data_IF_829120413666
#
_entry.id   IF_829120413666
#
_cell.length_a   1.000
_cell.length_b   1.000
_cell.length_c   1.000
_cell.angle_alpha   90.00
_cell.angle_beta   90.00
_cell.angle_gamma   90.00
#
_symmetry.space_group_name_H-M   'P 1'
#
loop_
_entity.id
_entity.type
_entity.pdbx_description
1 polymer ?
#
# COMPACT_ATOMS: atom_id res chain seq x y z
N UNK A 1 20.70 -10.54 71.85
CA UNK A 1 19.78 -9.91 73.13
C UNK A 1 18.61 -9.90 71.85
N UNK A 2 17.68 -10.23 72.22
CA UNK A 2 16.33 -10.25 71.93
C UNK A 2 15.48 -8.85 72.65
N UNK A 3 14.73 -8.48 71.47
CA UNK A 3 13.90 -7.55 72.08
C UNK A 3 12.31 -7.55 70.95
N UNK A 4 11.30 -8.45 70.44
CA UNK A 4 10.19 -8.56 70.17
C UNK A 4 9.28 -7.15 70.34
N UNK A 5 8.19 -6.49 69.68
CA UNK A 5 7.27 -6.09 70.40
C UNK A 5 6.40 -6.92 69.12
N UNK A 6 5.31 -6.98 70.17
CA UNK A 6 3.61 -7.61 69.30
C UNK A 6 3.17 -6.64 69.91
N UNK A 7 1.90 -6.74 69.18
CA UNK A 7 0.25 -6.86 69.23
C UNK A 7 -0.04 -5.31 69.22
N UNK A 8 -1.86 -5.38 69.00
CA UNK A 8 -2.60 -6.69 68.87
C UNK A 8 -4.04 -6.22 68.27
N UNK A 9 -4.71 -6.25 67.29
CA UNK A 9 -6.39 -6.00 67.33
C UNK A 9 -7.07 -5.26 67.50
N UNK A 10 -9.15 -5.07 66.47
CA UNK A 10 -9.53 -6.30 65.99
C UNK A 10 -10.30 -5.75 65.89
N UNK A 11 -11.13 -6.02 64.57
CA UNK A 11 -12.24 -6.58 64.56
C UNK A 11 -13.74 -5.87 64.53
N UNK A 12 -14.27 -6.21 63.63
CA UNK A 12 -15.89 -5.68 63.49
C UNK A 12 -16.77 -5.41 62.21
N UNK A 13 -16.71 -6.66 61.67
CA UNK A 13 -18.14 -6.89 60.53
C UNK A 13 -19.62 -6.71 61.18
N UNK A 14 -20.06 -6.77 60.20
CA UNK A 14 -21.77 -6.75 60.01
C UNK A 14 -22.01 -5.71 59.23
N UNK A 15 -23.10 -6.01 57.98
CA UNK A 15 -23.44 -6.97 57.73
C UNK A 15 -25.08 -6.48 57.86
N UNK A 16 -25.90 -5.94 56.67
CA UNK A 16 -27.49 -6.30 56.31
C UNK A 16 -27.92 -5.20 55.10
N UNK A 17 -28.42 -5.66 53.76
CA UNK A 17 -29.11 -4.84 53.30
C UNK A 17 -30.29 -4.76 53.89
N UNK A 18 -31.61 -4.08 53.45
CA UNK A 18 -32.57 -4.14 52.90
C UNK A 18 -32.68 -4.00 51.34
N UNK A 19 -33.65 -4.20 50.67
CA UNK A 19 -34.55 -4.50 49.94
C UNK A 19 -35.48 -3.26 49.36
N UNK A 20 -35.85 -2.50 48.46
CA UNK A 20 -36.77 -2.33 47.29
C UNK A 20 -37.07 -0.68 47.52
N UNK A 21 -38.42 -0.33 46.91
CA UNK A 21 -38.78 -0.63 45.14
C UNK A 21 -39.27 0.57 45.10
N UNK A 22 -39.36 0.27 43.80
CA UNK A 22 -40.58 1.52 42.64
C UNK A 22 -40.17 2.67 41.70
N UNK A 23 -40.41 2.50 40.72
CA UNK A 23 -41.23 3.33 39.78
C UNK A 23 -40.47 4.15 39.09
N UNK A 24 -40.36 4.51 37.84
CA UNK A 24 -41.24 4.48 36.88
C UNK A 24 -40.17 5.22 35.50
N UNK A 25 -39.99 4.83 34.63
CA UNK A 25 -40.49 4.52 32.82
C UNK A 25 -40.33 5.74 32.15
N UNK A 26 -39.26 5.85 31.44
CA UNK A 26 -40.10 6.37 30.04
C UNK A 26 -39.09 6.56 28.97
N UNK A 27 -38.74 5.63 28.35
CA UNK A 27 -38.70 6.31 27.04
C UNK A 27 -38.77 7.08 25.51
N UNK A 28 -38.40 7.82 25.06
CA UNK A 28 -38.95 8.36 24.01
C UNK A 28 -38.72 7.77 22.52
N UNK A 29 -39.41 6.58 22.34
CA UNK A 29 -39.79 6.21 20.87
C UNK A 29 -41.21 7.27 20.56
N UNK A 30 -40.51 7.57 19.07
CA UNK A 30 -41.95 7.68 18.22
C UNK A 30 -41.70 9.14 17.37
N UNK A 31 -41.50 9.70 16.11
CA UNK A 31 -42.57 9.05 15.39
C UNK A 31 -42.19 9.67 13.68
N UNK A 32 -42.03 8.71 12.90
CA UNK A 32 -42.39 9.16 11.13
C UNK A 32 -43.37 9.90 11.43
N UNK A 33 -43.01 11.22 9.91
CA UNK A 33 -44.26 11.17 9.26
C UNK A 33 -43.13 11.44 7.83
N UNK A 34 -44.00 10.63 7.19
CA UNK A 34 -43.89 9.94 5.86
C UNK A 34 -45.10 10.60 5.09
N UNK A 35 -44.48 11.88 3.94
CA UNK A 35 -45.53 12.47 2.78
C UNK A 35 -44.52 13.01 1.83
N UNK A 36 -44.37 13.02 0.80
CA UNK A 36 -44.57 12.10 -0.24
C UNK A 36 -45.65 13.60 -1.26
N UNK A 37 -44.68 13.65 -2.49
CA UNK A 37 -45.38 14.61 -3.48
C UNK A 37 -44.44 14.23 -4.50
N UNK A 38 -45.12 13.58 -5.88
CA UNK A 38 -45.21 13.43 -7.19
C UNK A 38 -43.60 13.80 -7.87
N UNK A 39 -43.20 12.88 -8.98
CA UNK A 39 -42.86 13.01 -10.36
C UNK A 39 -43.92 13.61 -11.18
N UNK A 40 -43.21 13.94 -11.78
CA UNK A 40 -43.90 14.55 -13.52
C UNK A 40 -43.19 13.66 -14.43
N UNK A 41 -43.97 12.36 -14.86
CA UNK A 41 -44.17 12.26 -16.28
C UNK A 41 -44.10 12.93 -17.30
N UNK A 42 -43.48 13.17 -17.92
CA UNK A 42 -43.15 13.96 -19.14
C UNK A 42 -42.20 13.43 -20.27
N UNK A 43 -42.87 12.79 -20.65
CA UNK A 43 -42.48 12.15 -22.43
C UNK A 43 -42.73 13.22 -23.62
N UNK A 44 -41.67 13.49 -24.33
CA UNK A 44 -41.33 13.64 -25.95
C UNK A 44 -40.16 13.96 -26.32
N UNK A 45 -39.97 12.85 -27.26
CA UNK A 45 -38.60 12.86 -28.21
C UNK A 45 -39.20 14.31 -29.17
N UNK A 46 -38.14 14.55 -29.90
CA UNK A 46 -38.18 14.74 -31.16
C UNK A 46 -36.05 14.40 -31.80
N UNK A 47 -36.87 13.76 -32.37
CA UNK A 47 -35.83 13.47 -33.66
C UNK A 47 -34.87 14.85 -33.92
N UNK A 48 -33.41 14.50 -34.33
CA UNK A 48 -32.16 15.18 -35.39
C UNK A 48 -31.19 14.42 -34.91
N UNK A 49 -30.85 13.53 -35.71
CA UNK A 49 -30.16 13.21 -36.62
C UNK A 49 -28.86 14.52 -37.34
N UNK A 50 -27.97 14.54 -36.52
CA UNK A 50 -26.62 14.46 -37.38
C UNK A 50 -25.50 13.50 -36.79
N UNK A 51 -24.94 12.41 -37.91
CA UNK A 51 -23.56 11.89 -37.32
C UNK A 51 -22.57 12.63 -38.10
N UNK A 52 -21.44 12.69 -37.66
CA UNK A 52 -20.77 12.06 -38.12
C UNK A 52 -19.84 11.08 -37.31
N UNK A 53 -18.92 10.11 -37.49
CA UNK A 53 -17.89 9.59 -37.88
C UNK A 53 -16.94 9.71 -36.74
N UNK A 54 -16.84 9.44 -35.27
CA UNK A 54 -15.11 8.31 -35.42
C UNK A 54 -13.94 9.15 -35.18
N UNK A 55 -13.21 9.45 -33.80
CA UNK A 55 -11.97 8.82 -33.33
C UNK A 55 -11.92 8.64 -31.82
N UNK A 56 -11.44 7.46 -32.01
CA UNK A 56 -11.04 7.05 -30.58
C UNK A 56 -10.45 6.06 -31.35
N UNK A 57 -9.27 6.13 -31.98
CA UNK A 57 -8.64 4.77 -32.42
C UNK A 57 -7.79 4.14 -31.60
N UNK A 58 -7.84 2.78 -31.19
CA UNK A 58 -7.50 2.09 -29.93
C UNK A 58 -6.10 1.39 -31.09
N UNK A 59 -4.49 1.43 -30.27
CA UNK A 59 -3.75 1.17 -30.88
C UNK A 59 -3.99 -0.07 -31.71
N UNK A 60 -3.49 -0.06 -33.29
CA UNK A 60 -3.86 -0.73 -34.30
C UNK A 60 -2.80 -1.70 -34.28
N UNK A 61 -2.79 -2.89 -32.99
CA UNK A 61 -1.64 -3.85 -33.32
C UNK A 61 -2.17 -5.29 -32.21
N UNK A 62 -3.39 -5.33 -31.70
CA UNK A 62 -3.55 -6.41 -30.67
C UNK A 62 -4.95 -7.18 -31.54
N UNK A 63 -4.03 -8.19 -32.22
CA UNK A 63 -4.91 -9.55 -32.49
C UNK A 63 -5.53 -9.60 -31.59
N UNK A 64 -7.12 -9.27 -31.12
CA UNK A 64 -7.75 -10.29 -30.54
C UNK A 64 -8.02 -11.57 -30.95
N UNK A 65 -8.02 -12.49 -30.46
CA UNK A 65 -8.06 -14.03 -31.15
C UNK A 65 -10.15 -14.22 -31.04
N UNK A 66 -10.63 -14.46 -32.44
CA UNK A 66 -11.77 -15.14 -32.71
C UNK A 66 -12.41 -16.10 -31.95
N UNK A 67 -13.53 -15.86 -31.47
CA UNK A 67 -14.37 -17.02 -31.01
C UNK A 67 -14.86 -17.47 -32.29
N UNK A 68 -14.31 -18.59 -32.40
CA UNK A 68 -15.05 -19.86 -32.60
C UNK A 68 -15.09 -20.79 -32.59
N UNK A 69 -14.84 -21.97 -31.78
CA UNK A 69 -14.76 -23.34 -31.93
C UNK A 69 -13.29 -24.33 -31.95
N UNK A 70 -12.63 -23.60 -31.11
CA UNK A 70 -11.55 -24.49 -30.70
C UNK A 70 -11.87 -25.34 -29.69
N UNK A 71 -12.10 -27.14 -29.95
CA UNK A 71 -11.85 -27.63 -28.65
C UNK A 71 -10.68 -27.14 -27.39
N UNK A 72 -10.72 -27.75 -26.69
CA UNK A 72 -10.05 -27.36 -25.42
C UNK A 72 -8.28 -28.25 -25.99
N UNK A 73 -8.00 -27.27 -26.76
CA UNK A 73 -6.23 -27.64 -26.66
C UNK A 73 -5.55 -27.27 -25.11
N UNK A 74 -5.66 -28.01 -24.23
CA UNK A 74 -4.84 -27.80 -23.17
C UNK A 74 -3.18 -27.64 -23.95
N UNK A 75 -2.92 -26.62 -24.30
CA UNK A 75 -1.72 -25.89 -24.85
C UNK A 75 -0.56 -26.67 -23.98
N UNK A 76 0.28 -26.36 -24.47
CA UNK A 76 1.45 -26.92 -24.38
C UNK A 76 1.62 -26.75 -22.69
N UNK A 77 2.06 -27.75 -21.46
CA UNK A 77 1.80 -27.81 -20.40
C UNK A 77 3.09 -26.64 -19.53
N UNK A 78 2.93 -25.83 -18.98
CA UNK A 78 3.68 -25.03 -18.62
C UNK A 78 5.17 -25.19 -18.46
N UNK A 79 5.08 -26.45 -17.64
CA UNK A 79 6.43 -27.31 -17.93
C UNK A 79 6.98 -27.69 -18.98
N UNK A 80 6.50 -27.68 -19.97
CA UNK A 80 7.21 -27.70 -20.97
C UNK A 80 7.26 -26.88 -22.13
N UNK A 81 7.21 -25.51 -21.60
CA UNK A 81 7.37 -24.31 -22.16
C UNK A 81 9.01 -23.42 -22.13
N UNK A 82 9.33 -23.14 -22.83
CA UNK A 82 10.89 -21.96 -22.80
C UNK A 82 10.69 -21.09 -21.84
N UNK A 83 11.55 -20.97 -21.25
CA UNK A 83 11.55 -19.44 -20.04
C UNK A 83 10.79 -18.31 -21.15
N UNK A 84 11.44 -17.80 -22.03
CA UNK A 84 10.81 -16.53 -22.84
C UNK A 84 9.24 -16.97 -23.63
N UNK A 85 8.89 -18.21 -23.72
CA UNK A 85 7.52 -18.64 -24.03
C UNK A 85 6.60 -18.44 -23.31
N UNK A 86 7.12 -18.74 -21.66
CA UNK A 86 6.51 -18.92 -20.40
C UNK A 86 6.16 -17.26 -19.53
N UNK A 87 7.05 -16.43 -19.56
CA UNK A 87 6.95 -15.27 -19.31
C UNK A 87 5.87 -14.42 -20.75
N UNK A 88 6.10 -14.66 -22.14
CA UNK A 88 4.93 -14.11 -22.64
C UNK A 88 3.62 -14.96 -22.47
N UNK A 89 3.60 -16.27 -22.42
CA UNK A 89 2.39 -16.63 -22.13
C UNK A 89 1.25 -16.18 -20.98
N UNK A 90 2.02 -15.78 -19.44
CA UNK A 90 1.66 -14.94 -18.48
C UNK A 90 1.64 -13.93 -18.50
N UNK A 91 2.13 -12.91 -19.20
CA UNK A 91 1.67 -11.47 -19.81
C UNK A 91 0.29 -11.45 -20.45
N UNK A 92 0.35 -12.12 -21.36
CA UNK A 92 -1.19 -12.38 -22.30
C UNK A 92 -1.99 -12.98 -21.22
N UNK A 93 -1.60 -13.77 -20.32
CA UNK A 93 -2.87 -14.04 -19.35
C UNK A 93 -3.60 -12.89 -18.83
N UNK A 94 -2.57 -12.28 -18.14
CA UNK A 94 -2.95 -11.29 -17.38
C UNK A 94 -3.65 -9.89 -17.93
N UNK A 95 -3.19 -9.87 -19.15
CA UNK A 95 -3.59 -8.55 -20.09
C UNK A 95 -5.31 -8.80 -20.06
N UNK A 96 -5.27 -10.06 -20.44
CA UNK A 96 -6.78 -10.80 -21.04
C UNK A 96 -7.52 -11.26 -19.74
N UNK A 97 -6.93 -11.32 -18.31
CA UNK A 97 -7.82 -11.91 -17.43
C UNK A 97 -9.38 -10.90 -16.94
N UNK A 98 -9.20 -9.41 -17.02
CA UNK A 98 -10.45 -8.53 -17.15
C UNK A 98 -11.01 -8.66 -17.97
N UNK A 99 -10.97 -8.72 -19.36
CA UNK A 99 -11.58 -9.27 -20.46
C UNK A 99 -12.54 -9.91 -20.29
N UNK A 100 -11.96 -11.51 -20.55
CA UNK A 100 -12.26 -12.60 -19.26
C UNK A 100 -13.77 -12.63 -18.66
N UNK A 101 -12.76 -12.14 -17.62
CA UNK A 101 -14.13 -11.91 -16.38
C UNK A 101 -15.02 -11.05 -16.76
N UNK A 102 -15.18 -9.94 -17.64
CA UNK A 102 -16.34 -9.22 -17.94
C UNK A 102 -17.23 -9.88 -19.13
N UNK A 103 -16.52 -10.52 -19.88
CA UNK A 103 -17.09 -10.72 -20.83
C UNK A 103 -16.97 -12.27 -21.59
N UNK A 104 -16.08 -12.95 -20.85
CA UNK A 104 -16.12 -14.44 -20.74
C UNK A 104 -17.44 -15.51 -20.44
N UNK A 105 -17.98 -16.57 -20.91
CA UNK A 105 -18.23 -17.67 -20.28
C UNK A 105 -17.97 -17.82 -18.62
N UNK A 106 -18.64 -18.72 -18.19
CA UNK A 106 -18.21 -19.48 -16.65
C UNK A 106 -17.14 -20.49 -17.12
N UNK A 107 -16.69 -20.94 -17.61
CA UNK A 107 -16.02 -22.42 -18.15
C UNK A 107 -15.00 -21.59 -19.11
N UNK A 108 -15.17 -20.67 -19.64
CA UNK A 108 -13.89 -19.64 -19.94
C UNK A 108 -13.25 -18.86 -18.71
N UNK A 109 -13.82 -17.98 -18.01
CA UNK A 109 -13.39 -17.90 -17.15
C UNK A 109 -12.91 -18.85 -15.87
N UNK A 110 -12.59 -20.21 -15.66
CA UNK A 110 -12.33 -21.04 -15.31
C UNK A 110 -11.07 -21.48 -16.10
N UNK A 111 -11.15 -22.28 -16.93
CA UNK A 111 -10.04 -22.21 -18.06
C UNK A 111 -8.84 -21.43 -17.98
N UNK A 112 -9.05 -20.30 -17.62
CA UNK A 112 -8.25 -19.32 -18.19
C UNK A 112 -7.57 -18.87 -17.04
N UNK A 113 -8.40 -19.22 -15.70
CA UNK A 113 -7.80 -18.92 -14.08
C UNK A 113 -6.77 -20.35 -13.76
N UNK A 114 -7.05 -21.26 -14.58
CA UNK A 114 -6.34 -22.57 -14.04
C UNK A 114 -5.13 -22.23 -15.35
N UNK A 115 -5.05 -21.63 -16.28
CA UNK A 115 -3.95 -21.68 -17.11
C UNK A 115 -2.87 -20.64 -16.65
N UNK A 116 -3.91 -19.33 -15.85
CA UNK A 116 -2.77 -18.49 -15.05
C UNK A 116 -2.30 -18.99 -13.85
N UNK A 117 -2.90 -19.98 -13.70
CA UNK A 117 -1.93 -20.44 -12.28
C UNK A 117 -1.12 -21.33 -12.71
N UNK A 118 -1.39 -22.12 -13.29
CA UNK A 118 -0.40 -23.25 -14.47
C UNK A 118 1.15 -22.41 -14.42
N UNK A 119 1.07 -21.08 -14.83
CA UNK A 119 2.26 -20.66 -15.67
C UNK A 119 2.83 -19.94 -14.39
N UNK A 120 1.65 -19.27 -13.13
CA UNK A 120 2.00 -18.43 -12.29
C UNK A 120 3.09 -19.70 -11.22
N UNK A 121 2.55 -20.99 -11.22
CA UNK A 121 3.39 -21.91 -10.39
C UNK A 121 4.37 -22.58 -11.56
N UNK A 122 4.78 -22.70 -12.61
CA UNK A 122 5.72 -22.86 -13.30
C UNK A 122 7.27 -21.85 -13.47
N UNK A 123 6.44 -20.51 -13.21
CA UNK A 123 7.51 -19.25 -13.01
C UNK A 123 8.17 -19.28 -11.70
N UNK A 124 7.15 -19.11 -10.50
CA UNK A 124 7.70 -19.46 -9.46
C UNK A 124 8.85 -20.81 -9.06
N UNK A 125 8.74 -21.88 -9.24
CA UNK A 125 8.81 -23.05 -9.54
C UNK A 125 10.66 -22.65 -10.23
N UNK A 126 10.97 -22.16 -11.59
CA UNK A 126 12.12 -22.07 -11.97
C UNK A 126 13.13 -20.85 -11.83
N UNK A 127 12.08 -19.78 -10.76
CA UNK A 127 12.69 -18.81 -10.20
C UNK A 127 12.41 -18.67 -9.02
N UNK A 128 12.81 -19.48 -7.87
CA UNK A 128 13.16 -19.41 -6.81
C UNK A 128 13.47 -18.23 -5.88
N UNK A 129 14.37 -17.44 -6.54
CA UNK A 129 15.29 -16.35 -5.93
C UNK A 129 14.38 -14.98 -6.49
N UNK A 130 13.42 -15.42 -6.84
CA UNK A 130 12.66 -13.80 -7.40
C UNK A 130 11.52 -13.52 -6.28
N UNK A 131 11.26 -14.69 -6.09
CA UNK A 131 10.72 -13.85 -4.73
C UNK A 131 10.98 -12.64 -4.03
N UNK A 132 10.13 -11.60 -3.66
CA UNK A 132 10.81 -10.97 -2.70
C UNK A 132 11.77 -10.86 -1.74
N UNK A 133 12.80 -11.18 -1.95
CA UNK A 133 13.86 -10.95 -1.34
C UNK A 133 14.25 -9.78 -1.66
N UNK A 134 14.04 -8.83 -1.06
CA UNK A 134 14.84 -7.53 -0.69
C UNK A 134 16.00 -7.63 0.38
N UNK A 135 17.10 -8.96 0.36
CA UNK A 135 18.33 -9.28 1.63
C UNK A 135 19.48 -9.58 0.74
N UNK A 136 19.62 -9.33 -0.23
CA UNK A 136 21.05 -9.03 -1.07
C UNK A 136 21.29 -7.41 -1.07
N UNK A 137 20.81 -6.92 -0.36
CA UNK A 137 21.22 -5.55 -0.39
C UNK A 137 22.98 -5.80 -0.45
N UNK A 138 23.22 -5.70 -1.95
CA UNK A 138 24.51 -5.44 -2.24
C UNK A 138 24.72 -3.85 -1.30
N UNK A 139 25.34 -4.03 -0.16
CA UNK A 139 25.57 -2.32 0.83
C UNK A 139 25.94 -1.94 0.15
N UNK A 140 25.02 -1.40 -0.69
CA UNK A 140 25.89 0.71 -1.40
C UNK A 140 25.63 1.39 0.24
N UNK A 141 25.92 1.67 1.10
CA UNK A 141 25.70 2.56 1.87
C UNK A 141 25.72 3.56 1.32
N UNK A 142 24.13 4.47 1.36
CA UNK A 142 24.11 5.67 1.00
C UNK A 142 24.99 6.44 1.88
N UNK A 143 25.51 7.29 0.73
CA UNK A 143 26.73 8.17 1.75
C UNK A 143 26.32 9.36 2.55
N UNK A 144 26.30 9.02 4.21
CA UNK A 144 25.71 10.15 4.10
C UNK A 144 26.47 11.32 4.15
N UNK A 145 27.99 11.56 3.98
CA UNK A 145 28.39 12.45 3.46
C UNK A 145 28.40 13.24 2.42
N UNK A 146 27.90 12.73 1.48
CA UNK A 146 27.14 13.76 0.26
C UNK A 146 25.80 13.91 0.42
N UNK A 147 24.28 13.35 1.53
CA UNK A 147 23.56 13.63 1.99
C UNK A 147 24.35 15.17 2.06
N UNK A 148 24.78 14.93 3.21
CA UNK A 148 25.42 16.03 4.32
C UNK A 148 25.89 17.44 3.98
N UNK A 149 26.44 16.98 2.41
CA UNK A 149 27.66 18.24 2.04
C UNK A 149 26.65 18.45 0.58
N UNK A 150 25.36 17.89 0.05
CA UNK A 150 24.38 18.83 -0.82
C UNK A 150 23.47 19.40 0.58
N UNK A 151 23.00 19.25 1.32
CA UNK A 151 22.53 20.41 2.67
C UNK A 151 23.62 21.34 2.72
N UNK A 152 25.18 21.03 3.14
CA UNK A 152 25.96 22.47 3.02
C UNK A 152 25.76 23.38 2.12
N UNK A 153 25.77 22.46 0.70
CA UNK A 153 25.78 23.74 -0.58
C UNK A 153 24.87 24.21 -0.86
N UNK A 154 23.79 24.12 -0.21
CA UNK A 154 22.90 25.19 0.01
C UNK A 154 22.45 26.71 0.63
N UNK A 155 22.34 27.80 0.27
CA UNK A 155 22.24 28.57 0.89
C UNK A 155 21.68 28.52 2.54
N UNK A 156 22.56 29.05 3.33
CA UNK A 156 22.76 29.01 4.42
C UNK A 156 22.62 27.67 5.65
N UNK A 157 23.06 25.93 4.73
CA UNK A 157 23.03 24.79 5.34
C UNK A 157 21.50 24.52 5.49
N UNK A 158 20.68 24.62 4.57
CA UNK A 158 19.32 24.36 4.90
C UNK A 158 18.69 23.84 3.78
N UNK A 159 17.72 22.66 3.55
CA UNK A 159 16.83 21.94 2.47
C UNK A 159 15.85 21.96 2.69
N UNK A 160 14.92 22.15 1.91
CA UNK A 160 13.60 21.66 2.14
C UNK A 160 13.34 20.12 2.11
N UNK A 161 12.56 19.89 3.26
CA UNK A 161 12.08 18.25 3.43
C UNK A 161 11.87 17.68 2.33
N UNK A 162 11.12 17.92 1.49
CA UNK A 162 10.87 17.05 0.38
C UNK A 162 12.25 17.13 -0.61
N UNK A 163 13.44 18.21 -0.62
CA UNK A 163 14.44 17.89 -1.33
C UNK A 163 15.69 17.05 -0.62
N UNK A 164 15.03 17.18 0.77
CA UNK A 164 16.08 16.42 1.22
C UNK A 164 15.50 15.05 1.41
N UNK A 165 14.11 14.75 1.12
CA UNK A 165 13.71 13.14 1.27
C UNK A 165 14.29 12.98 -0.49
N UNK A 166 14.40 13.55 -1.72
CA UNK A 166 14.62 13.24 -2.98
C UNK A 166 16.31 12.50 -2.85
N UNK A 167 17.32 13.93 -2.34
CA UNK A 167 18.13 13.25 -1.96
C UNK A 167 18.57 12.53 -1.52
N UNK A 168 18.12 11.89 -0.26
CA UNK A 168 18.47 10.65 0.46
C UNK A 168 17.96 9.43 -0.31
N UNK A 169 16.90 9.41 -1.09
CA UNK A 169 16.51 8.67 -2.47
C UNK A 169 17.35 8.40 -3.58
N UNK A 170 17.92 9.23 -3.80
CA UNK A 170 18.84 9.49 -5.14
C UNK A 170 20.70 8.79 -4.41
N UNK A 171 20.70 9.10 -3.01
CA UNK A 171 21.59 8.41 -2.87
C UNK A 171 21.46 7.18 -2.31
N UNK A 172 20.53 6.61 -2.34
CA UNK A 172 20.30 5.35 -1.46
C UNK A 172 20.71 5.47 -0.06
N UNK A 173 20.07 6.63 0.30
CA UNK A 173 20.52 6.68 2.22
C UNK A 173 19.24 6.06 2.53
N UNK A 174 19.08 5.54 3.56
CA UNK A 174 17.84 4.63 4.40
C UNK A 174 17.72 5.07 5.20
N UNK A 175 16.23 5.35 5.00
CA UNK A 175 15.16 6.20 6.50
C UNK A 175 15.76 6.03 7.75
N UNK A 176 16.46 5.03 8.24
CA UNK A 176 16.79 4.88 9.73
C UNK A 176 18.18 5.61 9.55
N UNK A 177 19.14 5.69 8.69
CA UNK A 177 20.34 6.74 8.48
C UNK A 177 20.22 8.25 8.43
N UNK A 178 19.55 8.31 7.37
CA UNK A 178 18.70 9.59 7.99
C UNK A 178 18.29 9.83 9.43
N UNK A 179 17.43 9.14 9.88
CA UNK A 179 17.43 9.34 11.15
C UNK A 179 18.14 9.72 12.49
N UNK A 180 18.94 8.76 12.41
CA UNK A 180 20.27 8.43 12.71
C UNK A 180 21.09 9.83 12.95
N UNK A 181 21.41 10.64 11.94
CA UNK A 181 21.92 12.17 11.64
C UNK A 181 21.08 13.45 12.43
N UNK A 182 19.84 12.83 13.23
CA UNK A 182 19.00 13.76 13.63
C UNK A 182 18.96 13.28 15.14
N UNK A 183 19.81 12.16 15.33
CA UNK A 183 19.08 11.49 16.60
C UNK A 183 20.79 11.14 17.80
N UNK A 184 21.62 11.76 16.63
CA UNK A 184 22.90 11.26 17.61
C UNK A 184 23.24 12.34 18.06
N UNK A 185 24.23 12.35 18.90
CA UNK A 185 24.97 13.41 19.74
C UNK A 185 26.37 13.95 19.66
N UNK A 186 26.68 14.86 19.50
CA UNK A 186 25.66 15.95 19.07
C UNK A 186 25.33 15.78 17.77
N UNK A 187 23.68 16.21 16.92
CA UNK A 187 23.32 15.94 15.89
C UNK A 187 23.56 16.77 14.67
N UNK A 188 23.82 15.60 13.35
CA UNK A 188 24.29 16.60 12.41
C UNK A 188 23.33 17.13 11.99
N UNK A 189 22.12 16.62 11.59
CA UNK A 189 20.39 17.49 11.37
C UNK A 189 20.07 17.94 12.54
N UNK A 190 19.10 18.94 12.11
CA UNK A 190 18.50 19.92 13.26
C UNK A 190 16.59 19.60 11.92
N UNK A 191 15.70 20.61 12.24
CA UNK A 191 14.44 20.41 11.63
C UNK A 191 13.90 21.79 12.06
N UNK A 192 13.74 22.54 10.99
CA UNK A 192 12.61 23.76 11.45
C UNK A 192 11.59 23.56 10.33
N UNK A 193 10.57 23.61 10.92
CA UNK A 193 9.49 23.32 10.01
C UNK A 193 9.73 22.47 9.03
N UNK A 194 9.80 23.09 7.83
CA UNK A 194 9.66 21.91 6.47
C UNK A 194 11.43 22.19 6.25
N UNK A 195 12.29 22.54 6.99
CA UNK A 195 13.48 22.60 6.09
C UNK A 195 14.36 21.74 7.41
N UNK A 196 15.38 20.96 6.71
CA UNK A 196 16.57 20.48 7.32
C UNK A 196 18.09 21.07 7.32
N UNK A 197 18.34 21.35 8.77
CA UNK A 197 19.31 22.32 8.88
C UNK A 197 20.42 21.85 9.13
N UNK A 198 21.81 22.05 8.70
CA UNK A 198 22.86 21.34 9.29
C UNK A 198 23.55 22.45 10.31
N UNK A 199 23.72 21.34 11.71
CA UNK A 199 24.02 21.80 12.59
C UNK A 199 25.63 22.39 12.47
N UNK A 200 26.09 23.04 13.32
CA UNK A 200 27.77 23.06 13.20
C UNK A 200 28.43 22.21 13.78
N UNK A 201 28.05 20.86 14.45
CA UNK A 201 28.55 19.69 14.22
C UNK A 201 28.64 18.81 13.11
N UNK A 202 27.19 18.91 12.40
CA UNK A 202 27.24 18.26 10.76
C UNK A 202 28.27 18.89 10.05
N UNK A 203 28.22 20.04 9.92
CA UNK A 203 29.90 21.12 9.47
C UNK A 203 30.89 20.28 9.48
N UNK A 204 31.12 20.61 10.61
CA UNK A 204 32.51 19.96 11.68
C UNK A 204 32.88 18.55 11.45
N UNK A 205 31.72 17.67 11.43
CA UNK A 205 31.73 16.20 10.95
C UNK A 205 32.33 16.20 9.42
N UNK A 206 31.65 17.28 8.63
CA UNK A 206 31.91 16.88 7.00
C UNK A 206 33.74 17.45 6.90
N UNK A 207 34.33 18.17 7.43
CA UNK A 207 35.70 18.57 7.57
C UNK A 207 36.49 17.83 7.89
N UNK A 208 36.23 17.02 8.91
CA UNK A 208 37.01 15.75 9.61
C UNK A 208 37.34 14.83 9.39
N UNK A 209 36.07 14.83 8.14
CA UNK A 209 35.81 12.97 7.22
C UNK A 209 36.72 13.10 6.04
N UNK A 210 37.36 14.31 5.70
CA UNK A 210 37.97 14.64 4.57
C UNK A 210 38.52 13.57 3.68
#
# INVERSE_FOLDING_TARGET
>A
MTTTNDGAAGTGETGKDPVGSDATGNTPTGKDTRTGKDAPTGRDTPLGKDAPTGKDTPPADVGGPAAPGVPPSHGVPASELSDEDLEHHGTQAHLTRNWVFLHGTVEQFETHTERMLELEQEYLRRHPKRTWQGAEGGEVPGDERDYLARIAGTPGGQMHKLEAHHAARELGLRPERVAALHRQDPPLLTTDGDYRILTDAGRTWLENRN
#
